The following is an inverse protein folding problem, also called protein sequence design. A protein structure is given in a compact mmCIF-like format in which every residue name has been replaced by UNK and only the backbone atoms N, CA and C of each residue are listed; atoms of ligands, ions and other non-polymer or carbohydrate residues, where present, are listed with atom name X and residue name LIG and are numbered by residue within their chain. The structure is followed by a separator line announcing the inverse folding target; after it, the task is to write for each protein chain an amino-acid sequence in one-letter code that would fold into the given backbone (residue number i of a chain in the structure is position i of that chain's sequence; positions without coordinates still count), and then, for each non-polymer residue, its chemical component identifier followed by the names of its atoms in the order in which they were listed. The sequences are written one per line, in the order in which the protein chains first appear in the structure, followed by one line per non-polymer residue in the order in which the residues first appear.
data_IF_207678417808
#
_entry.id   IF_207678417808
#
_cell.length_a   1.000
_cell.length_b   1.000
_cell.length_c   1.000
_cell.angle_alpha   90.00
_cell.angle_beta   90.00
_cell.angle_gamma   90.00
#
_symmetry.space_group_name_H-M   'P 1'
#
loop_
_entity.id
_entity.type
_entity.pdbx_description
1 polymer ?
#
# COMPACT_ATOMS: atom_id res chain seq x y z
N UNK A 1 -15.51 -7.52 17.99
CA UNK A 1 -13.87 -7.30 18.10
C UNK A 1 -13.99 -6.07 17.24
N UNK A 2 -14.37 -6.15 16.18
CA UNK A 2 -14.15 -4.90 15.34
C UNK A 2 -14.19 -3.50 15.56
N UNK A 3 -15.01 -3.08 16.09
CA UNK A 3 -15.40 -1.40 16.43
C UNK A 3 -14.62 -1.53 17.80
N UNK A 4 -14.19 -2.22 18.57
CA UNK A 4 -13.13 -1.82 19.64
C UNK A 4 -11.68 -1.99 19.10
N UNK A 5 -11.25 -2.72 18.33
CA UNK A 5 -9.66 -2.42 17.56
C UNK A 5 -9.67 -0.89 17.32
N UNK A 6 -10.69 -0.43 16.19
CA UNK A 6 -11.05 0.79 15.70
C UNK A 6 -10.80 2.09 16.93
N UNK A 7 -11.36 1.89 18.02
CA UNK A 7 -11.77 3.06 19.03
C UNK A 7 -10.15 3.14 19.33
N UNK A 8 -9.32 1.79 19.64
CA UNK A 8 -8.06 2.19 20.18
C UNK A 8 -7.14 2.55 19.56
N UNK A 9 -7.27 2.85 17.48
CA UNK A 9 -6.30 3.37 16.65
C UNK A 9 -6.29 4.87 16.52
N UNK A 10 -5.26 5.42 16.39
CA UNK A 10 -5.05 6.91 16.48
C UNK A 10 -5.68 7.49 15.51
N UNK A 11 -5.57 9.09 15.47
CA UNK A 11 -5.64 9.56 14.06
C UNK A 11 -5.74 9.09 12.71
N UNK A 12 -4.24 8.88 12.57
CA UNK A 12 -3.52 8.75 11.29
C UNK A 12 -3.77 7.26 11.17
N UNK A 13 -4.15 6.41 11.99
CA UNK A 13 -4.79 4.93 11.85
C UNK A 13 -5.89 4.96 11.44
N UNK A 14 -6.57 5.21 12.17
CA UNK A 14 -8.22 5.82 11.90
C UNK A 14 -8.77 6.35 10.58
N UNK A 15 -7.83 6.96 9.86
CA UNK A 15 -7.47 7.54 8.40
C UNK A 15 -7.36 6.33 7.51
N UNK A 16 -6.38 5.40 8.16
CA UNK A 16 -5.85 4.11 7.22
C UNK A 16 -7.01 2.74 7.08
N UNK A 17 -7.98 3.08 8.06
CA UNK A 17 -9.22 2.16 8.56
C UNK A 17 -10.23 2.44 7.55
N UNK A 18 -10.32 3.53 7.11
CA UNK A 18 -11.26 3.80 5.79
C UNK A 18 -11.00 2.93 4.57
N UNK A 19 -9.84 2.30 4.54
CA UNK A 19 -9.66 1.58 3.52
C UNK A 19 -10.29 0.48 3.63
N UNK A 20 -10.89 -0.18 4.93
CA UNK A 20 -11.03 -1.72 5.22
C UNK A 20 -10.35 -2.46 6.11
N UNK A 21 -10.96 -3.28 6.73
CA UNK A 21 -9.94 -4.15 7.83
C UNK A 21 -8.79 -5.15 7.42
N UNK A 22 -8.86 -5.23 5.96
CA UNK A 22 -7.61 -6.04 5.99
C UNK A 22 -6.41 -4.97 5.21
N UNK A 23 -7.08 -3.90 4.65
CA UNK A 23 -5.65 -2.91 4.15
C UNK A 23 -5.06 -1.53 5.71
N UNK A 24 -6.38 -1.69 6.58
CA UNK A 24 -5.96 -1.08 8.00
C UNK A 24 -5.45 -2.14 9.10
N UNK A 25 -4.75 -3.45 8.86
CA UNK A 25 -3.38 -4.15 9.48
C UNK A 25 -2.40 -4.00 9.31
N UNK A 26 -2.34 -3.94 7.91
CA UNK A 26 -0.79 -3.66 6.91
C UNK A 26 -0.95 -1.93 6.98
N UNK A 27 -1.65 -1.28 7.18
CA UNK A 27 -1.50 0.40 7.40
C UNK A 27 -0.22 0.85 8.22
N UNK A 28 0.32 0.71 9.26
CA UNK A 28 1.63 1.06 9.56
C UNK A 28 2.72 1.11 8.77
N UNK A 29 2.75 0.13 7.64
CA UNK A 29 3.89 -0.40 7.06
C UNK A 29 3.77 0.58 5.97
N UNK A 30 2.35 0.91 5.17
CA UNK A 30 2.14 1.16 4.28
C UNK A 30 1.94 2.80 4.37
N UNK A 31 1.76 3.47 5.43
CA UNK A 31 1.65 4.79 5.95
C UNK A 31 3.13 6.08 5.44
N UNK A 32 3.75 5.75 5.23
CA UNK A 32 5.01 6.13 4.79
C UNK A 32 4.66 6.36 3.21
N UNK A 33 3.90 5.62 3.09
CA UNK A 33 4.24 5.93 1.12
C UNK A 33 2.81 6.20 0.80
N UNK A 34 1.20 6.05 1.79
CA UNK A 34 0.26 6.82 1.35
C UNK A 34 0.35 8.39 1.68
N UNK A 35 0.93 8.82 2.55
CA UNK A 35 1.35 10.09 2.90
C UNK A 35 1.83 11.23 1.46
N UNK A 36 1.73 10.57 0.39
CA UNK A 36 2.29 11.80 -0.81
C UNK A 36 1.57 11.35 -1.95
N UNK A 37 0.12 10.72 -1.86
CA UNK A 37 -0.44 9.96 -3.28
C UNK A 37 -1.28 11.33 -3.67
N UNK A 38 -1.05 11.65 -4.81
CA UNK A 38 -2.10 12.43 -5.24
C UNK A 38 -3.29 12.09 -5.14
N UNK A 39 -4.58 12.91 -5.15
CA UNK A 39 -6.24 12.77 -4.60
C UNK A 39 -6.77 11.71 -5.87
N UNK A 40 -6.32 11.81 -7.30
CA UNK A 40 -6.33 11.56 -8.27
C UNK A 40 -5.51 10.11 -8.54
N UNK A 41 -4.42 9.54 -8.09
CA UNK A 41 -4.16 8.41 -8.16
C UNK A 41 -4.28 7.31 -6.86
N UNK A 42 -4.90 8.05 -6.05
CA UNK A 42 -5.20 7.00 -4.58
C UNK A 42 -5.86 6.24 -4.53
N UNK A 43 -7.15 6.78 -5.20
CA UNK A 43 -8.41 5.61 -5.64
C UNK A 43 -7.57 4.25 -6.38
N UNK A 44 -7.32 4.96 -7.05
CA UNK A 44 -6.95 3.82 -8.21
C UNK A 44 -5.36 2.41 -7.06
N UNK A 45 -4.80 3.26 -6.44
CA UNK A 45 -4.01 2.91 -5.50
C UNK A 45 -4.12 1.86 -4.67
N UNK A 46 -5.23 2.02 -3.90
CA UNK A 46 -6.59 1.18 -2.96
C UNK A 46 -6.65 0.27 -4.02
N UNK A 47 -7.20 0.53 -4.84
CA UNK A 47 -7.93 -0.47 -5.44
C UNK A 47 -7.02 -1.74 -6.16
N UNK A 48 -5.55 -1.39 -6.33
CA UNK A 48 -4.11 -2.64 -6.50
C UNK A 48 -4.10 -2.90 -5.80
N UNK A 49 -3.84 -2.34 -3.76
CA UNK A 49 -3.95 -2.82 -2.60
C UNK A 49 -4.38 -3.48 -2.11
N UNK A 50 -6.22 -3.24 -2.38
CA UNK A 50 -7.12 -4.35 -2.16
C UNK A 50 -7.28 -5.52 -3.10
N UNK A 51 -6.68 -5.89 -4.30
CA UNK A 51 -6.70 -6.69 -5.15
C UNK A 51 -5.22 -7.84 -5.20
N UNK A 52 -4.29 -6.87 -3.77
CA UNK A 52 -3.24 -7.72 -3.52
C UNK A 52 -3.64 -8.44 -2.17
N UNK A 53 -3.00 -9.66 -2.32
CA UNK A 53 -2.67 -10.60 -0.75
C UNK A 53 -2.21 -9.97 0.72
N UNK A 54 -2.46 -10.63 1.45
CA UNK A 54 -1.47 -10.13 2.73
C UNK A 54 -0.09 -10.34 2.25
N UNK A 55 0.77 -10.97 1.85
CA UNK A 55 2.23 -11.42 1.49
C UNK A 55 2.64 -10.28 0.74
N UNK A 56 1.66 -10.14 -0.45
CA UNK A 56 2.41 -9.08 -1.82
C UNK A 56 2.01 -7.87 -0.48
N UNK A 57 1.32 -7.19 -0.01
CA UNK A 57 1.35 -6.23 0.55
C UNK A 57 2.69 -6.05 1.70
N UNK A 58 3.05 -7.10 1.98
CA UNK A 58 3.88 -7.36 3.30
C UNK A 58 5.17 -7.26 2.41
N UNK A 59 5.40 -8.09 1.42
CA UNK A 59 6.55 -7.84 0.11
C UNK A 59 6.73 -6.24 -0.54
N UNK A 60 5.78 -5.84 -1.06
CA UNK A 60 5.65 -4.48 -0.95
C UNK A 60 5.97 -3.32 -0.33
N UNK A 61 5.75 -3.29 0.98
CA UNK A 61 6.11 -2.70 2.16
C UNK A 61 7.79 -3.14 1.99
N UNK A 62 8.70 -4.41 1.92
CA UNK A 62 10.15 -4.64 1.85
C UNK A 62 10.13 -3.91 0.78
N UNK A 63 9.91 -4.10 -0.31
CA UNK A 63 10.55 -2.94 -1.60
C UNK A 63 10.93 -1.56 -1.12
N UNK A 64 9.36 -1.12 -0.65
CA UNK A 64 9.36 0.46 -0.81
C UNK A 64 10.76 1.09 0.24
N UNK A 65 10.66 0.28 1.26
CA UNK A 65 11.87 0.28 2.65
C UNK A 65 13.09 1.00 1.76
N UNK A 66 13.48 0.11 1.24
CA UNK A 66 15.03 -0.26 -0.05
C UNK A 66 14.90 0.87 -0.62
N UNK A 67 14.18 1.62 -1.24
CA UNK A 67 13.88 2.63 -2.39
C UNK A 67 14.07 3.92 -1.72
N UNK A 68 14.52 5.11 -1.88
CA UNK A 68 14.44 6.35 -2.03
C UNK A 68 13.53 7.21 -2.44
N UNK A 69 13.12 8.48 -1.61
CA UNK A 69 11.75 8.91 -1.81
C UNK A 69 11.34 9.51 -3.05
N UNK A 70 12.55 9.80 -4.31
CA UNK A 70 12.17 9.52 -5.91
C UNK A 70 11.56 8.00 -6.36
N UNK A 71 12.43 7.07 -5.74
CA UNK A 71 12.41 5.90 -6.47
C UNK A 71 11.20 4.83 -6.01
N UNK A 72 10.58 5.45 -4.90
CA UNK A 72 8.85 5.16 -4.74
C UNK A 72 8.03 5.78 -5.17
N UNK A 73 8.21 6.77 -5.81
CA UNK A 73 7.66 7.59 -6.92
C UNK A 73 7.30 6.86 -8.00
N UNK A 74 8.62 6.55 -8.93
CA UNK A 74 8.59 5.58 -9.78
C UNK A 74 7.71 4.80 -9.79
N UNK A 75 8.39 3.70 -8.70
CA UNK A 75 7.54 2.54 -8.05
C UNK A 75 5.98 2.30 -8.92
N UNK A 76 5.60 3.64 -7.84
CA UNK A 76 4.39 3.82 -7.74
C UNK A 76 3.31 3.82 -9.27
N UNK A 77 3.94 4.58 -9.76
CA UNK A 77 3.84 4.76 -11.58
C UNK A 77 3.54 3.53 -11.90
N UNK A 78 5.21 3.01 -11.87
CA UNK A 78 4.92 1.74 -12.56
C UNK A 78 3.77 0.50 -12.16
N UNK A 79 3.12 1.15 -10.65
CA UNK A 79 2.70 -0.09 -10.23
C UNK A 79 0.98 0.13 -10.09
N UNK A 80 0.90 1.22 -10.51
CA UNK A 80 0.01 1.88 -11.14
C UNK A 80 -0.62 1.93 -12.70
N UNK A 81 0.80 1.57 -13.70
CA UNK A 81 -0.06 1.09 -15.05
C UNK A 81 -0.41 -0.14 -15.24
N UNK A 82 0.56 -0.95 -14.25
CA UNK A 82 0.24 -2.01 -14.52
C UNK A 82 -1.60 -3.14 -14.72
N UNK A 83 -1.59 -3.91 -15.42
CA UNK A 83 -2.86 -4.81 -15.06
C UNK A 83 -2.97 -5.04 -13.73
N UNK A 84 -3.80 -5.91 -12.94
CA UNK A 84 -3.86 -6.23 -11.53
C UNK A 84 -3.31 -7.08 -11.82
N UNK A 85 -3.56 -8.29 -12.80
CA UNK A 85 -3.51 -9.68 -12.54
C UNK A 85 -1.40 -9.94 -12.45
N UNK A 86 -0.88 -8.43 -12.95
CA UNK A 86 0.49 -8.28 -12.89
C UNK A 86 1.26 -7.91 -11.90
N UNK A 87 0.49 -7.79 -10.58
CA UNK A 87 1.48 -6.85 -9.76
C UNK A 87 1.91 -7.78 -9.04
N UNK A 88 1.65 -9.04 -8.87
CA UNK A 88 2.84 -10.38 -8.85
C UNK A 88 4.24 -10.37 -9.03
N UNK A 89 3.96 -10.19 -10.46
CA UNK A 89 5.29 -10.51 -11.03
C UNK A 89 5.97 -9.39 -11.09
N UNK A 90 6.13 -8.09 -11.08
CA UNK A 90 5.71 -7.17 -11.08
C UNK A 90 6.68 -7.04 -9.87
N UNK A 91 6.28 -7.50 -8.41
CA UNK A 91 7.20 -7.37 -7.18
C UNK A 91 8.23 -8.39 -6.84
N UNK A 92 8.02 -8.99 -7.77
CA UNK A 92 9.18 -10.32 -7.59
C UNK A 92 10.18 -9.30 -8.63
N UNK A 93 9.98 -8.62 -9.79
CA UNK A 93 10.95 -7.92 -10.47
C UNK A 93 11.54 -6.39 -9.45
N UNK A 94 10.62 -5.76 -8.77
CA UNK A 94 10.63 -4.46 -7.74
C UNK A 94 12.22 -5.41 -6.70
N UNK A 95 11.43 -6.45 -6.60
CA UNK A 95 12.04 -6.51 -4.98
C UNK A 95 13.44 -7.28 -5.22
N UNK A 96 14.19 -7.24 -6.57
CA UNK A 96 15.40 -7.43 -7.06
C UNK A 96 16.32 -6.25 -7.50
N UNK A 97 15.65 -5.08 -7.48
CA UNK A 97 16.31 -3.69 -8.01
C UNK A 97 16.58 -3.11 -6.43
#
# INVERSE_FOLDING_TARGET
RLRQRFAALDGMERRGWLFGPELGNDWPRLQPWLGYVPEEERARLLQVLRGMDGAQRAQLAEVLRRQSPAGRIELRRELLALPPARSGSWLEEAARR
#
